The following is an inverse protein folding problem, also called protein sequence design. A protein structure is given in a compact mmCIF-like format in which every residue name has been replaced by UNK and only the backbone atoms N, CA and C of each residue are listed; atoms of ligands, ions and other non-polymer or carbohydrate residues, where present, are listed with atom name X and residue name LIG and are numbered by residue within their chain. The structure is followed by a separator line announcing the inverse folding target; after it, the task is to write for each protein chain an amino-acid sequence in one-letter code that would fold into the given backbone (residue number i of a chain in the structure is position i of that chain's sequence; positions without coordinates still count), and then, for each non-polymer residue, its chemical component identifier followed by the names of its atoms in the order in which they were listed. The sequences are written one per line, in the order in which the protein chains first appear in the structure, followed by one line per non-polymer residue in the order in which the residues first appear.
data_IF_161956515569
#
_entry.id   IF_161956515569
#
_cell.length_a   1.000
_cell.length_b   1.000
_cell.length_c   1.000
_cell.angle_alpha   90.00
_cell.angle_beta   90.00
_cell.angle_gamma   90.00
#
_symmetry.space_group_name_H-M   'P 1'
#
loop_
_entity.id
_entity.type
_entity.pdbx_description
1 polymer ?
#
# COMPACT_ATOMS: atom_id res chain seq x y z
N UNK A 1 -0.37 -11.38 -37.40
CA UNK A 1 1.00 -11.56 -37.11
C UNK A 1 1.35 -12.49 -35.94
N UNK A 2 2.31 -13.21 -36.11
CA UNK A 2 2.83 -14.22 -35.40
C UNK A 2 3.82 -14.16 -34.45
N UNK A 3 3.07 -13.95 -32.73
CA UNK A 3 4.04 -13.87 -31.92
C UNK A 3 4.72 -14.76 -31.55
N UNK A 4 6.21 -14.75 -31.23
CA UNK A 4 7.19 -16.34 -30.83
C UNK A 4 6.88 -16.41 -29.37
N UNK A 5 6.70 -17.40 -28.77
CA UNK A 5 7.36 -17.99 -27.80
C UNK A 5 7.70 -17.69 -26.39
N UNK A 6 7.24 -16.34 -26.10
CA UNK A 6 7.05 -15.51 -24.91
C UNK A 6 5.93 -15.77 -24.41
N UNK A 7 4.35 -15.95 -25.15
CA UNK A 7 3.33 -16.17 -24.27
C UNK A 7 2.81 -16.56 -23.35
N UNK A 8 2.91 -17.96 -23.56
CA UNK A 8 3.02 -18.93 -21.92
C UNK A 8 3.05 -18.17 -20.96
N UNK A 9 4.30 -17.70 -20.60
CA UNK A 9 4.65 -17.17 -19.39
C UNK A 9 3.82 -16.30 -18.82
N UNK A 10 3.42 -14.46 -19.71
CA UNK A 10 2.67 -13.86 -19.86
C UNK A 10 1.46 -14.00 -18.71
N UNK A 11 0.80 -15.36 -19.82
CA UNK A 11 -0.75 -15.66 -19.45
C UNK A 11 -0.76 -16.80 -18.15
N UNK A 12 0.30 -17.12 -17.53
CA UNK A 12 0.35 -17.98 -16.60
C UNK A 12 0.29 -16.43 -15.62
N UNK A 13 1.29 -15.67 -15.84
CA UNK A 13 1.30 -14.58 -14.51
C UNK A 13 0.09 -13.86 -14.47
N UNK A 14 -0.87 -13.46 -15.73
CA UNK A 14 -1.88 -13.30 -15.63
C UNK A 14 -3.06 -13.94 -14.62
N UNK A 15 -3.13 -15.11 -15.37
CA UNK A 15 -3.94 -15.83 -14.20
C UNK A 15 -3.37 -16.16 -12.84
N UNK A 16 -2.44 -16.11 -12.84
CA UNK A 16 -1.62 -15.75 -10.81
C UNK A 16 -2.42 -14.72 -10.34
N UNK A 17 -2.23 -13.39 -11.31
CA UNK A 17 -3.21 -12.33 -10.95
C UNK A 17 -4.72 -11.87 -10.46
N UNK A 18 -5.34 -12.66 -11.66
CA UNK A 18 -6.56 -12.96 -11.34
C UNK A 18 -6.72 -13.64 -10.15
N UNK A 19 -5.83 -14.56 -9.63
CA UNK A 19 -6.03 -15.26 -8.88
C UNK A 19 -5.81 -14.56 -7.51
N UNK A 20 -5.39 -14.04 -7.05
CA UNK A 20 -4.52 -12.92 -6.16
C UNK A 20 -5.60 -12.53 -6.14
N UNK A 21 -6.26 -11.34 -6.93
CA UNK A 21 -7.37 -10.42 -6.82
C UNK A 21 -8.74 -11.39 -6.13
N UNK A 22 -8.93 -12.48 -6.68
CA UNK A 22 -10.08 -13.49 -5.82
C UNK A 22 -9.84 -13.27 -4.55
N UNK A 23 -8.45 -14.07 -4.38
CA UNK A 23 -8.21 -13.89 -2.92
C UNK A 23 -7.98 -13.09 -2.01
N UNK A 24 -8.10 -11.82 -2.48
CA UNK A 24 -8.73 -10.46 -1.68
C UNK A 24 -10.01 -10.93 -1.06
N UNK A 25 -11.04 -11.50 -1.61
CA UNK A 25 -12.15 -11.32 -0.93
C UNK A 25 -12.29 -12.86 0.65
N UNK A 26 -11.19 -13.24 0.49
CA UNK A 26 -11.52 -14.85 2.11
C UNK A 26 -11.48 -14.07 2.84
N UNK A 27 -10.89 -13.08 3.28
CA UNK A 27 -11.54 -12.16 5.03
C UNK A 27 -12.80 -12.02 4.95
N UNK A 28 -13.58 -11.52 4.13
CA UNK A 28 -14.83 -11.34 4.20
C UNK A 28 -16.01 -12.83 4.60
N UNK A 29 -15.37 -14.22 3.29
CA UNK A 29 -15.67 -15.63 3.74
C UNK A 29 -15.45 -16.15 4.34
N UNK A 30 -13.94 -16.11 5.35
CA UNK A 30 -14.11 -16.13 6.57
C UNK A 30 -14.47 -15.07 7.60
N UNK A 31 -15.22 -14.32 7.72
CA UNK A 31 -15.72 -13.34 8.91
C UNK A 31 -17.16 -13.92 8.80
N UNK A 32 -17.71 -13.89 7.52
CA UNK A 32 -19.26 -14.77 7.19
C UNK A 32 -19.85 -16.07 8.38
N UNK A 33 -18.94 -16.59 7.79
CA UNK A 33 -19.10 -18.10 9.08
C UNK A 33 -18.31 -18.30 10.32
N UNK A 34 -17.32 -17.16 10.45
CA UNK A 34 -16.85 -16.95 11.84
C UNK A 34 -17.91 -16.30 12.70
N UNK A 35 -18.44 -15.13 12.25
CA UNK A 35 -19.86 -15.02 13.01
C UNK A 35 -20.96 -15.52 13.68
N UNK A 36 -21.19 -16.65 12.42
CA UNK A 36 -22.30 -17.84 12.95
C UNK A 36 -21.58 -18.86 14.19
N UNK A 37 -20.65 -18.72 14.71
CA UNK A 37 -20.28 -19.19 15.86
C UNK A 37 -19.58 -20.90 15.70
N UNK A 38 -20.06 -21.12 14.40
CA UNK A 38 -19.12 -22.10 13.93
C UNK A 38 -18.10 -21.22 13.15
N UNK A 39 -16.76 -21.45 13.22
CA UNK A 39 -15.64 -21.12 12.23
C UNK A 39 -15.38 -22.96 11.59
N UNK A 40 -16.06 -23.08 10.95
CA UNK A 40 -15.87 -24.28 9.64
C UNK A 40 -15.25 -23.65 8.81
N UNK A 41 -13.95 -23.45 9.08
CA UNK A 41 -12.87 -23.95 7.75
C UNK A 41 -13.03 -24.39 6.72
N UNK A 42 -13.66 -25.25 6.57
CA UNK A 42 -14.30 -26.37 5.08
C UNK A 42 -15.32 -25.32 4.51
N UNK A 43 -15.71 -24.96 5.14
CA UNK A 43 -17.06 -24.06 4.73
C UNK A 43 -16.47 -22.68 4.05
N UNK A 44 -15.67 -21.86 4.85
CA UNK A 44 -15.13 -20.85 4.40
C UNK A 44 -14.35 -20.81 2.95
N UNK A 45 -13.25 -22.12 3.15
CA UNK A 45 -12.64 -22.50 1.88
C UNK A 45 -13.90 -22.85 0.67
N UNK A 46 -14.72 -23.41 1.06
CA UNK A 46 -15.47 -23.69 -0.38
C UNK A 46 -16.61 -22.51 -0.88
N UNK A 47 -16.65 -21.70 0.25
CA UNK A 47 -17.52 -20.31 -0.27
C UNK A 47 -16.19 -19.55 -0.91
N UNK A 48 -14.89 -19.70 -1.05
CA UNK A 48 -13.37 -19.13 -1.21
C UNK A 48 -14.09 -19.92 -2.73
N UNK A 49 -13.51 -20.97 -3.30
CA UNK A 49 -14.05 -21.38 -4.17
C UNK A 49 -15.30 -21.03 -5.23
N UNK A 50 -16.14 -21.01 -4.66
CA UNK A 50 -17.47 -20.12 -5.11
C UNK A 50 -17.06 -19.03 -5.64
N UNK A 51 -16.45 -18.17 -4.67
CA UNK A 51 -15.76 -16.88 -5.00
C UNK A 51 -14.84 -16.65 -6.68
N UNK A 52 -13.54 -17.45 -6.24
CA UNK A 52 -12.45 -17.54 -7.92
C UNK A 52 -13.68 -18.15 -8.46
N UNK A 53 -14.37 -19.29 -8.56
CA UNK A 53 -15.57 -19.82 -9.56
C UNK A 53 -15.92 -18.44 -10.57
N UNK A 54 -16.68 -17.78 -9.49
CA UNK A 54 -17.36 -16.36 -9.93
C UNK A 54 -16.61 -15.09 -10.88
N UNK A 55 -15.07 -15.20 -10.28
CA UNK A 55 -14.44 -14.68 -10.37
C UNK A 55 -14.04 -14.62 -11.99
N UNK A 56 -13.70 -16.28 -12.08
CA UNK A 56 -13.18 -16.68 -13.54
C UNK A 56 -14.57 -17.05 -14.34
N UNK A 57 -15.79 -17.08 -13.94
CA UNK A 57 -17.11 -17.29 -14.78
C UNK A 57 -16.57 -15.40 -15.65
N UNK A 58 -16.66 -14.44 -14.58
CA UNK A 58 -16.52 -12.98 -15.22
C UNK A 58 -15.45 -13.23 -16.39
N UNK A 59 -14.33 -13.38 -16.26
CA UNK A 59 -12.74 -12.97 -16.76
C UNK A 59 -13.86 -13.99 -18.63
N UNK A 60 -14.07 -15.23 -17.84
CA UNK A 60 -13.86 -15.71 -19.26
C UNK A 60 -14.97 -15.46 -19.91
N UNK A 61 -16.69 -14.82 -19.59
CA UNK A 61 -17.41 -14.36 -20.36
C UNK A 61 -17.05 -13.00 -21.04
N UNK A 62 -16.32 -12.36 -20.28
CA UNK A 62 -15.53 -11.28 -20.98
C UNK A 62 -15.32 -11.67 -22.48
N UNK A 63 -13.81 -12.24 -22.18
CA UNK A 63 -13.00 -12.85 -23.09
C UNK A 63 -14.42 -13.42 -24.28
N UNK A 64 -15.29 -13.92 -24.26
CA UNK A 64 -16.01 -14.53 -25.18
C UNK A 64 -16.87 -13.55 -26.01
N UNK A 65 -17.32 -12.92 -25.17
CA UNK A 65 -17.87 -11.07 -25.64
C UNK A 65 -16.98 -10.75 -26.45
N UNK A 66 -15.88 -10.60 -26.49
CA UNK A 66 -14.68 -9.78 -26.70
C UNK A 66 -14.80 -10.68 -28.46
N UNK A 67 -14.14 -11.82 -28.19
CA UNK A 67 -14.40 -12.33 -29.83
C UNK A 67 -15.49 -12.97 -30.41
N UNK A 68 -16.39 -12.98 -30.08
CA UNK A 68 -17.96 -12.79 -30.65
C UNK A 68 -18.31 -11.58 -31.17
N UNK A 69 -17.52 -10.20 -30.85
CA UNK A 69 -17.94 -8.93 -31.49
C UNK A 69 -19.22 -8.38 -31.21
N UNK A 70 -19.96 -8.81 -29.74
CA UNK A 70 -21.38 -8.06 -29.34
C UNK A 70 -21.28 -6.69 -28.99
N UNK A 71 -22.33 -5.69 -29.86
CA UNK A 71 -22.51 -4.54 -29.50
C UNK A 71 -21.99 -4.39 -27.78
N UNK A 72 -21.35 -3.28 -27.04
CA UNK A 72 -21.41 -3.03 -25.95
C UNK A 72 -22.48 -2.89 -24.75
N UNK A 73 -23.54 -2.18 -25.22
CA UNK A 73 -24.28 -2.26 -24.14
C UNK A 73 -25.40 -3.28 -23.65
N UNK A 74 -25.37 -4.34 -25.12
CA UNK A 74 -26.27 -5.79 -24.87
C UNK A 74 -25.02 -6.91 -24.21
N UNK A 75 -23.67 -6.48 -24.32
CA UNK A 75 -22.42 -7.27 -23.71
C UNK A 75 -22.67 -7.37 -22.34
N UNK A 76 -22.47 -6.30 -21.81
CA UNK A 76 -22.84 -5.73 -20.73
C UNK A 76 -23.68 -5.64 -19.94
N UNK A 77 -24.85 -5.82 -20.67
CA UNK A 77 -26.38 -6.27 -19.80
C UNK A 77 -26.43 -7.96 -19.27
N UNK A 78 -25.79 -8.85 -20.18
CA UNK A 78 -25.65 -9.91 -20.07
C UNK A 78 -24.42 -9.79 -18.86
N UNK A 79 -23.09 -9.53 -18.72
CA UNK A 79 -22.84 -9.50 -17.54
C UNK A 79 -22.98 -9.20 -16.49
N UNK A 80 -23.88 -7.76 -16.25
CA UNK A 80 -24.42 -7.77 -15.18
C UNK A 80 -25.21 -8.54 -14.41
N UNK A 81 -26.26 -9.13 -15.37
CA UNK A 81 -27.52 -10.30 -15.27
C UNK A 81 -26.52 -11.64 -15.12
N UNK A 82 -25.73 -12.12 -15.52
CA UNK A 82 -24.98 -13.08 -15.63
C UNK A 82 -24.38 -13.05 -13.41
N UNK A 83 -23.58 -11.92 -13.23
CA UNK A 83 -23.19 -11.92 -12.09
C UNK A 83 -23.72 -11.83 -11.10
N UNK A 84 -25.25 -10.92 -11.67
CA UNK A 84 -26.35 -11.45 -10.11
C UNK A 84 -26.65 -12.41 -10.27
N UNK A 85 -26.93 -13.25 -11.29
CA UNK A 85 -27.64 -14.60 -11.04
C UNK A 85 -26.77 -15.55 -10.05
N UNK A 86 -25.58 -15.39 -10.85
CA UNK A 86 -24.17 -16.42 -10.13
C UNK A 86 -24.28 -15.81 -8.08
N UNK A 87 -23.77 -14.61 -8.41
CA UNK A 87 -24.11 -14.07 -6.70
C UNK A 87 -25.95 -14.52 -5.97
N UNK A 88 -26.59 -14.73 -6.74
CA UNK A 88 -27.71 -15.47 -6.01
C UNK A 88 -27.61 -16.66 -6.13
N UNK A 89 -27.39 -17.33 -7.01
CA UNK A 89 -27.16 -18.76 -6.43
C UNK A 89 -26.00 -19.34 -5.64
N UNK A 90 -24.67 -18.66 -5.45
CA UNK A 90 -24.17 -18.77 -4.23
C UNK A 90 -24.75 -18.44 -3.28
N UNK A 91 -25.30 -17.36 -3.17
CA UNK A 91 -26.20 -17.23 -1.62
C UNK A 91 -27.25 -18.41 -1.14
N UNK A 92 -28.02 -18.91 -2.48
CA UNK A 92 -28.66 -20.09 -1.68
C UNK A 92 -28.09 -21.34 -1.58
N UNK A 93 -26.99 -21.73 -2.65
CA UNK A 93 -26.13 -22.97 -2.28
C UNK A 93 -25.63 -22.87 -1.04
N UNK A 94 -25.37 -21.89 -0.11
CA UNK A 94 -24.49 -21.58 1.03
C UNK A 94 -25.45 -21.40 2.00
N UNK A 95 -26.96 -21.51 2.21
CA UNK A 95 -27.99 -20.49 2.26
C UNK A 95 -28.15 -21.37 4.09
N UNK A 96 -26.81 -20.59 4.39
CA UNK A 96 -27.23 -20.47 6.03
C UNK A 96 -27.86 -19.59 6.89
N UNK A 97 -28.59 -18.32 5.56
CA UNK A 97 -28.77 -17.88 6.67
C UNK A 97 -28.38 -16.16 6.67
N UNK A 98 -29.15 -14.83 6.47
CA UNK A 98 -28.92 -13.62 5.71
C UNK A 98 -27.14 -13.02 6.22
N UNK A 99 -26.57 -13.73 7.64
CA UNK A 99 -25.27 -13.28 8.08
C UNK A 99 -24.45 -14.15 7.10
N UNK A 100 -24.40 -15.38 6.50
CA UNK A 100 -23.06 -15.81 5.97
C UNK A 100 -23.34 -15.43 4.48
N UNK A 101 -24.67 -15.75 4.37
CA UNK A 101 -25.26 -15.29 2.71
C UNK A 101 -24.64 -14.11 2.11
N UNK A 102 -25.04 -13.18 2.99
CA UNK A 102 -25.15 -11.76 2.05
C UNK A 102 -23.42 -11.12 1.90
N UNK A 103 -22.14 -11.29 2.81
CA UNK A 103 -21.10 -11.55 2.94
C UNK A 103 -20.55 -12.30 1.65
N UNK A 104 -20.92 -13.38 1.20
CA UNK A 104 -20.41 -14.12 0.04
C UNK A 104 -21.35 -13.86 -1.15
N UNK A 105 -22.27 -13.25 -1.46
CA UNK A 105 -22.78 -12.96 -2.40
C UNK A 105 -22.22 -11.86 -2.72
N UNK A 106 -22.02 -10.76 -1.71
CA UNK A 106 -21.27 -10.14 -2.55
C UNK A 106 -19.69 -9.83 -2.83
N UNK A 107 -18.96 -10.83 -1.98
CA UNK A 107 -17.42 -11.16 -2.63
C UNK A 107 -17.71 -12.20 -3.98
N UNK A 108 -18.78 -12.69 -4.15
CA UNK A 108 -19.21 -13.51 -5.92
C UNK A 108 -18.99 -12.35 -6.76
N UNK A 109 -19.84 -11.69 -6.69
CA UNK A 109 -20.28 -10.35 -7.38
C UNK A 109 -19.54 -9.50 -7.38
N UNK A 110 -18.34 -9.03 -6.62
CA UNK A 110 -17.48 -8.12 -6.62
C UNK A 110 -15.95 -9.08 -7.25
N UNK A 111 -15.99 -10.26 -7.02
CA UNK A 111 -15.23 -11.04 -7.38
C UNK A 111 -15.61 -11.13 -9.14
N UNK A 112 -16.65 -11.76 -9.54
CA UNK A 112 -16.99 -11.82 -10.72
C UNK A 112 -16.72 -10.10 -11.63
N UNK A 113 -17.02 -9.17 -10.77
CA UNK A 113 -16.37 -8.16 -11.81
C UNK A 113 -15.30 -7.01 -11.50
N UNK A 114 -14.32 -8.11 -10.73
CA UNK A 114 -13.15 -7.72 -10.65
C UNK A 114 -12.20 -8.89 -11.90
N UNK A 115 -13.04 -9.56 -12.20
CA UNK A 115 -12.76 -10.89 -13.13
C UNK A 115 -12.55 -10.17 -14.70
N UNK A 116 -14.06 -9.58 -14.60
CA UNK A 116 -14.68 -8.85 -16.22
C UNK A 116 -13.45 -7.81 -16.01
N UNK A 117 -13.23 -7.14 -15.20
CA UNK A 117 -11.96 -5.62 -15.24
C UNK A 117 -10.63 -6.14 -15.17
N UNK A 118 -9.97 -7.13 -14.67
CA UNK A 118 -9.05 -7.55 -14.53
C UNK A 118 -8.28 -8.02 -16.06
N UNK A 119 -9.49 -8.52 -16.61
CA UNK A 119 -9.04 -9.48 -18.11
C UNK A 119 -8.50 -8.42 -19.31
N UNK A 120 -8.89 -6.82 -18.71
CA UNK A 120 -8.61 -5.62 -19.47
C UNK A 120 -7.46 -4.86 -19.35
N UNK A 121 -6.56 -5.43 -18.09
CA UNK A 121 -6.06 -4.92 -17.41
C UNK A 121 -4.67 -6.15 -17.76
N UNK A 122 -3.31 -5.02 -17.91
CA UNK A 122 -2.01 -5.88 -17.95
C UNK A 122 -2.00 -6.40 -16.50
N UNK A 123 -0.91 -7.58 -16.62
CA UNK A 123 -0.64 -8.65 -15.62
C UNK A 123 -0.04 -7.93 -14.25
N UNK A 124 0.81 -6.42 -14.28
CA UNK A 124 1.39 -5.92 -13.65
C UNK A 124 0.59 -4.86 -12.65
N UNK A 125 -0.80 -5.08 -13.11
CA UNK A 125 -2.19 -4.07 -12.44
C UNK A 125 -2.14 -4.67 -10.71
N UNK A 126 -1.77 -6.39 -10.32
CA UNK A 126 -1.32 -7.11 -9.54
C UNK A 126 -0.31 -6.43 -8.50
N UNK A 127 0.93 -5.89 -8.93
CA UNK A 127 2.03 -5.54 -8.52
C UNK A 127 1.93 -3.98 -8.24
N UNK A 128 0.76 -3.65 -7.70
CA UNK A 128 0.23 -2.51 -6.75
C UNK A 128 0.83 -2.13 -5.32
N UNK A 129 1.26 -1.04 -5.06
CA UNK A 129 1.56 -1.09 -3.41
C UNK A 129 0.03 -1.01 -3.24
N UNK A 130 -1.61 -0.06 -3.79
CA UNK A 130 -2.40 -0.21 -2.85
C UNK A 130 -3.22 -1.55 -3.45
N UNK A 131 -2.68 -2.63 -3.98
CA UNK A 131 -3.08 -4.20 -3.86
C UNK A 131 -2.65 -4.78 -2.73
N UNK A 132 -1.00 -4.21 -2.50
CA UNK A 132 -0.43 -4.84 -1.01
C UNK A 132 -0.96 -4.40 0.25
N UNK A 133 -1.62 -3.10 0.09
CA UNK A 133 -1.82 -2.86 1.36
C UNK A 133 -3.42 -3.17 2.06
N UNK A 134 -4.15 -3.48 0.70
CA UNK A 134 -5.39 -3.53 0.74
C UNK A 134 -5.38 -5.57 1.50
N UNK A 135 -4.76 -5.76 0.68
CA UNK A 135 -4.75 -7.74 1.33
C UNK A 135 -4.04 -7.49 2.68
N UNK A 136 -2.68 -6.63 3.36
CA UNK A 136 -2.11 -6.63 4.04
C UNK A 136 -3.60 -6.49 5.29
N UNK A 137 -4.72 -5.34 4.91
CA UNK A 137 -4.83 -4.50 5.64
C UNK A 137 -6.35 -5.46 6.17
N UNK A 138 -6.45 -6.35 4.84
CA UNK A 138 -7.59 -7.10 5.00
C UNK A 138 -7.82 -8.16 5.88
N UNK A 139 -6.78 -9.19 4.98
CA UNK A 139 -6.20 -10.29 6.03
C UNK A 139 -6.23 -10.23 7.48
N UNK A 140 -5.17 -8.65 7.66
CA UNK A 140 -4.88 -8.49 9.71
C UNK A 140 -5.91 -8.39 10.43
N UNK A 141 -6.40 -7.43 9.60
CA UNK A 141 -8.09 -6.91 10.21
C UNK A 141 -8.87 -7.68 10.49
N UNK A 142 -9.23 -8.87 9.69
CA UNK A 142 -9.94 -9.96 9.85
C UNK A 142 -9.26 -10.85 10.84
N UNK A 143 -7.89 -11.36 10.96
CA UNK A 143 -7.27 -11.74 12.08
C UNK A 143 -7.68 -11.58 13.41
N UNK A 144 -7.77 -9.77 13.58
CA UNK A 144 -7.67 -9.32 14.55
C UNK A 144 -8.81 -8.95 14.92
N UNK A 145 -10.00 -8.94 14.38
CA UNK A 145 -11.39 -9.06 14.75
C UNK A 145 -11.54 -10.63 15.24
N UNK A 146 -11.08 -11.42 14.64
CA UNK A 146 -11.10 -12.93 15.17
C UNK A 146 -10.93 -13.33 16.08
N UNK A 147 -9.17 -12.95 16.79
CA UNK A 147 -9.25 -12.78 17.50
C UNK A 147 -9.69 -12.03 19.18
N UNK A 148 -10.02 -10.46 18.49
CA UNK A 148 -10.47 -9.93 19.38
C UNK A 148 -12.32 -10.75 20.19
N UNK A 149 -13.45 -11.34 19.11
CA UNK A 149 -14.22 -12.58 19.08
C UNK A 149 -14.11 -13.33 19.98
N UNK A 150 -12.82 -14.12 19.69
CA UNK A 150 -12.69 -15.22 20.53
C UNK A 150 -12.27 -15.02 22.16
N UNK A 151 -11.75 -13.82 22.16
CA UNK A 151 -11.60 -13.13 23.82
C UNK A 151 -12.67 -12.70 24.23
N UNK A 152 -13.96 -12.64 23.86
CA UNK A 152 -14.96 -12.41 24.19
C UNK A 152 -15.78 -13.66 24.23
N UNK A 153 -15.40 -14.31 24.81
CA UNK A 153 -16.11 -15.68 25.14
C UNK A 153 -17.39 -16.35 23.71
N UNK A 154 -17.12 -17.67 23.44
CA UNK A 154 -18.12 -18.08 22.74
C UNK A 154 -17.94 -18.61 21.11
N UNK A 155 -16.65 -17.87 20.39
CA UNK A 155 -16.15 -18.24 19.13
C UNK A 155 -14.89 -19.19 19.11
N UNK A 156 -14.80 -20.12 18.87
CA UNK A 156 -13.96 -21.00 18.21
C UNK A 156 -13.38 -21.20 17.04
N UNK A 157 -11.95 -21.00 16.44
CA UNK A 157 -11.20 -20.81 14.99
C UNK A 157 -10.11 -19.79 14.43
N UNK A 158 -9.53 -20.89 13.39
CA UNK A 158 -8.71 -21.01 13.17
C UNK A 158 -8.18 -19.80 12.59
N UNK A 159 -6.64 -19.29 12.62
CA UNK A 159 -5.61 -18.44 12.08
C UNK A 159 -5.03 -18.65 10.95
N UNK A 160 -4.96 -20.13 10.59
CA UNK A 160 -3.97 -20.81 9.67
C UNK A 160 -4.48 -20.90 7.98
N UNK A 161 -5.71 -21.02 8.35
CA UNK A 161 -6.46 -20.69 6.56
C UNK A 161 -5.84 -19.14 6.04
N UNK A 162 -5.99 -18.27 6.76
CA UNK A 162 -5.75 -16.80 7.07
C UNK A 162 -4.45 -16.40 6.69
N UNK A 163 -3.54 -17.23 7.28
CA UNK A 163 -2.31 -16.74 7.56
C UNK A 163 -1.97 -17.79 6.08
N UNK A 164 -2.19 -18.91 5.43
CA UNK A 164 -1.99 -19.38 4.81
C UNK A 164 -2.04 -18.27 3.16
N UNK A 165 -3.80 -17.90 3.49
CA UNK A 165 -4.05 -17.76 1.90
C UNK A 165 -3.57 -15.87 1.97
N UNK A 166 -3.50 -15.92 2.90
CA UNK A 166 -2.34 -14.18 3.20
C UNK A 166 -0.92 -14.40 2.46
N UNK A 167 -0.45 -15.40 2.61
CA UNK A 167 0.67 -15.67 2.43
C UNK A 167 0.97 -16.25 0.25
N UNK A 168 -0.12 -16.93 -0.16
CA UNK A 168 -0.52 -17.23 -1.45
C UNK A 168 -0.96 -15.57 -2.05
N UNK A 169 -1.28 -14.65 -1.53
CA UNK A 169 -1.93 -13.50 -2.40
C UNK A 169 -0.65 -12.37 -2.33
N UNK A 170 0.32 -12.60 -1.24
CA UNK A 170 1.61 -11.94 -0.97
C UNK A 170 2.22 -12.62 -2.28
N UNK A 171 2.54 -14.09 -1.94
CA UNK A 171 3.50 -14.44 -2.76
C UNK A 171 3.09 -14.35 -4.34
N UNK A 172 1.83 -14.17 -4.93
CA UNK A 172 1.56 -14.08 -6.37
C UNK A 172 2.02 -12.75 -6.42
N UNK A 173 1.94 -11.68 -5.35
CA UNK A 173 2.06 -10.19 -5.83
C UNK A 173 3.84 -9.75 -5.86
N UNK A 174 4.55 -10.87 -4.88
CA UNK A 174 5.92 -10.92 -5.28
C UNK A 174 6.40 -11.48 -6.32
N UNK A 175 5.68 -12.20 -6.63
CA UNK A 175 6.09 -13.02 -8.03
C UNK A 175 6.01 -12.00 -9.58
N UNK A 176 5.03 -11.00 -9.56
CA UNK A 176 4.13 -10.42 -10.05
C UNK A 176 5.63 -9.10 -10.20
N UNK A 177 5.47 -8.77 -8.98
CA UNK A 177 6.55 -7.02 -8.79
C UNK A 177 8.08 -7.64 -9.26
N UNK A 178 8.22 -8.98 -8.92
CA UNK A 178 9.55 -9.16 -9.55
C UNK A 178 9.50 -9.29 -11.31
N UNK A 179 8.62 -10.11 -11.90
CA UNK A 179 8.31 -9.78 -12.90
C UNK A 179 8.21 -8.69 -13.94
N UNK A 180 7.69 -7.74 -13.12
CA UNK A 180 7.47 -6.24 -13.74
C UNK A 180 8.95 -5.63 -13.64
N UNK A 181 9.59 -5.60 -12.31
CA UNK A 181 10.70 -5.31 -12.57
C UNK A 181 11.83 -5.57 -13.78
N UNK A 182 11.76 -6.76 -13.73
CA UNK A 182 12.92 -7.32 -14.93
C UNK A 182 12.38 -6.36 -16.18
N UNK A 183 11.10 -6.58 -16.49
CA UNK A 183 10.23 -5.99 -17.49
C UNK A 183 10.81 -4.62 -17.79
N UNK A 184 10.79 -3.59 -16.27
CA UNK A 184 11.24 -2.26 -17.04
C UNK A 184 12.26 -1.96 -16.87
N UNK A 185 13.15 -2.60 -15.87
CA UNK A 185 15.09 -2.74 -16.10
C UNK A 185 14.90 -3.07 -17.85
N UNK A 186 14.37 -3.79 -18.37
CA UNK A 186 14.66 -4.02 -19.80
C UNK A 186 14.38 -2.73 -20.56
N UNK A 187 13.24 -2.26 -20.64
CA UNK A 187 12.02 -1.20 -20.72
C UNK A 187 13.38 0.36 -21.39
N UNK A 188 14.09 0.23 -19.94
CA UNK A 188 14.98 1.42 -19.78
C UNK A 188 16.18 1.39 -20.16
N UNK A 189 16.55 0.41 -20.65
CA UNK A 189 17.95 -0.29 -21.30
C UNK A 189 17.84 -0.11 -22.71
N UNK A 190 16.43 0.52 -23.45
CA UNK A 190 16.53 0.35 -25.06
C UNK A 190 16.55 -1.36 -25.65
N UNK A 191 16.36 -2.14 -24.92
CA UNK A 191 16.61 -3.83 -25.16
C UNK A 191 15.45 -3.98 -25.80
N UNK A 192 15.37 -4.64 -27.06
CA UNK A 192 14.01 -5.77 -27.66
C UNK A 192 13.86 -6.89 -26.88
N UNK A 193 12.61 -6.85 -25.91
CA UNK A 193 12.27 -7.99 -25.06
C UNK A 193 12.38 -9.29 -25.79
N UNK A 194 13.04 -9.15 -27.14
CA UNK A 194 12.81 -10.53 -27.54
C UNK A 194 14.71 -11.20 -26.94
N UNK A 195 15.78 -9.97 -26.86
CA UNK A 195 17.24 -10.34 -26.12
C UNK A 195 17.18 -11.01 -24.92
N UNK A 196 16.04 -10.76 -24.10
CA UNK A 196 16.51 -11.22 -22.85
C UNK A 196 16.57 -13.40 -23.00
N UNK A 197 17.27 -13.87 -22.58
CA UNK A 197 17.35 -15.28 -22.82
C UNK A 197 16.46 -15.70 -22.14
N UNK A 198 15.38 -16.43 -22.14
CA UNK A 198 14.26 -16.83 -21.79
C UNK A 198 14.47 -18.03 -20.18
N UNK A 199 15.85 -18.09 -20.57
CA UNK A 199 16.37 -19.19 -19.37
C UNK A 199 16.72 -18.01 -18.14
N UNK A 200 17.06 -17.13 -18.36
CA UNK A 200 17.08 -15.96 -16.95
C UNK A 200 16.17 -15.65 -15.71
N UNK A 201 14.96 -15.81 -17.10
CA UNK A 201 13.68 -15.02 -16.46
C UNK A 201 13.10 -16.56 -15.97
N UNK A 202 13.06 -17.60 -16.06
CA UNK A 202 12.67 -18.98 -15.79
C UNK A 202 13.58 -19.31 -14.26
N UNK A 203 14.97 -18.91 -14.52
CA UNK A 203 15.78 -19.34 -13.12
C UNK A 203 15.49 -18.22 -12.11
N UNK A 204 15.27 -17.31 -12.19
CA UNK A 204 14.87 -16.50 -11.37
C UNK A 204 13.54 -16.63 -10.65
N UNK A 205 12.63 -16.71 -11.66
CA UNK A 205 10.77 -17.30 -10.88
C UNK A 205 11.39 -18.38 -10.42
N UNK A 206 12.11 -19.49 -10.49
CA UNK A 206 11.93 -20.78 -9.87
C UNK A 206 13.04 -20.71 -8.65
N UNK A 207 13.88 -19.33 -8.16
CA UNK A 207 14.52 -18.82 -7.09
C UNK A 207 13.48 -18.43 -6.11
N UNK A 208 13.10 -17.83 -6.56
CA UNK A 208 11.65 -17.06 -5.73
C UNK A 208 10.96 -17.93 -5.16
N UNK A 209 10.03 -18.85 -6.21
CA UNK A 209 9.52 -19.91 -6.27
C UNK A 209 10.08 -20.45 -4.84
N UNK A 210 11.09 -21.05 -4.79
CA UNK A 210 11.83 -21.85 -4.20
C UNK A 210 11.56 -21.48 -3.11
N UNK A 211 12.27 -19.96 -3.20
CA UNK A 211 12.05 -19.17 -1.07
C UNK A 211 10.71 -19.11 -0.88
N UNK A 212 9.72 -18.95 -1.92
CA UNK A 212 8.45 -18.85 -1.04
C UNK A 212 7.71 -20.09 -0.81
N UNK A 213 8.67 -21.57 -1.43
CA UNK A 213 8.17 -22.58 -0.92
C UNK A 213 8.60 -23.56 0.38
N UNK A 214 9.87 -22.91 0.61
CA UNK A 214 10.71 -22.85 1.93
C UNK A 214 9.82 -22.32 3.08
N UNK A 215 9.35 -21.05 2.48
CA UNK A 215 8.53 -19.94 3.74
C UNK A 215 7.21 -21.03 3.81
N UNK A 216 6.83 -21.57 2.78
CA UNK A 216 5.29 -22.28 3.01
C UNK A 216 5.54 -23.33 3.98
N UNK A 217 6.55 -23.89 3.88
CA UNK A 217 6.77 -25.27 4.30
C UNK A 217 6.77 -25.00 6.41
N UNK A 218 8.26 -24.09 5.98
CA UNK A 218 7.87 -23.31 8.07
C UNK A 218 6.56 -23.19 8.10
N UNK A 219 5.94 -22.57 7.37
CA UNK A 219 4.35 -22.09 7.90
C UNK A 219 3.39 -22.82 8.63
N UNK A 220 3.67 -24.46 6.88
CA UNK A 220 2.36 -25.20 7.66
C UNK A 220 3.16 -26.28 8.62
N UNK A 221 4.03 -26.47 8.40
CA UNK A 221 4.92 -27.21 9.71
C UNK A 221 6.05 -26.35 11.01
N UNK A 222 4.90 -24.96 11.25
CA UNK A 222 5.29 -24.68 12.20
C UNK A 222 5.24 -25.67 13.68
N UNK A 223 4.39 -26.26 13.85
CA UNK A 223 4.21 -26.44 15.21
C UNK A 223 4.91 -27.80 15.16
N UNK A 224 5.38 -28.57 14.26
CA UNK A 224 6.47 -29.88 14.68
C UNK A 224 7.59 -29.37 14.54
N UNK A 225 8.00 -28.06 13.71
CA UNK A 225 9.41 -27.25 13.69
C UNK A 225 9.28 -26.67 15.08
N UNK A 226 8.51 -26.03 15.49
CA UNK A 226 8.57 -25.14 16.88
C UNK A 226 8.62 -26.41 17.79
N UNK A 227 8.54 -27.84 18.17
CA UNK A 227 8.58 -28.73 19.29
C UNK A 227 9.85 -29.02 18.95
N UNK A 228 10.24 -29.62 17.77
CA UNK A 228 11.76 -29.96 17.47
C UNK A 228 12.66 -28.87 18.13
N UNK A 229 12.63 -27.03 17.70
CA UNK A 229 13.29 -26.70 18.26
C UNK A 229 13.40 -26.71 19.94
N UNK A 230 12.32 -26.59 20.22
CA UNK A 230 12.47 -26.79 21.72
C UNK A 230 13.27 -27.39 22.43
N UNK A 231 12.75 -29.34 22.18
CA UNK A 231 13.56 -29.98 22.38
C UNK A 231 15.14 -29.95 21.85
N UNK A 232 15.62 -29.08 20.84
CA UNK A 232 17.07 -28.99 20.93
C UNK A 232 17.45 -27.76 22.10
N UNK A 233 16.66 -27.23 22.06
CA UNK A 233 16.81 -26.00 23.30
C UNK A 233 17.23 -26.36 24.58
N UNK A 234 16.10 -27.66 24.93
CA UNK A 234 15.73 -28.63 25.82
C UNK A 234 16.99 -29.42 26.62
N UNK A 235 17.56 -29.66 25.45
CA UNK A 235 18.65 -30.80 25.05
C UNK A 235 20.36 -29.67 25.51
N UNK A 236 20.19 -28.63 25.22
CA UNK A 236 21.33 -27.43 25.46
C UNK A 236 21.22 -27.14 26.94
N UNK A 237 19.76 -26.99 27.53
CA UNK A 237 19.59 -26.26 28.95
C UNK A 237 20.36 -27.82 29.91
N UNK A 238 19.98 -29.24 29.49
CA UNK A 238 20.47 -30.18 29.98
C UNK A 238 21.82 -30.61 30.27
N UNK A 239 22.81 -30.50 28.80
CA UNK A 239 23.72 -30.41 28.90
C UNK A 239 24.75 -29.08 29.35
N UNK A 240 23.88 -28.00 29.51
CA UNK A 240 24.44 -26.69 30.04
C UNK A 240 24.53 -26.77 31.91
N UNK A 241 23.27 -27.49 32.70
CA UNK A 241 23.39 -28.18 33.92
C UNK A 241 24.08 -29.00 33.67
N UNK A 242 24.30 -30.13 33.68
CA UNK A 242 24.87 -31.13 33.24
C UNK A 242 26.78 -30.28 33.84
N UNK A 243 26.87 -29.89 32.73
CA UNK A 243 28.94 -29.10 32.80
C UNK A 243 28.52 -28.23 34.15
N UNK A 244 27.49 -27.42 34.93
CA UNK A 244 27.30 -26.72 35.41
C UNK A 244 27.76 -27.39 36.86
N UNK A 245 27.08 -28.92 37.14
CA UNK A 245 27.16 -29.57 38.26
C UNK A 245 28.72 -30.67 38.02
N UNK A 246 28.81 -30.67 37.20
CA UNK A 246 30.31 -31.46 36.78
C UNK A 246 31.38 -30.13 37.19
N UNK A 247 31.36 -28.99 37.16
CA UNK A 247 31.94 -28.12 37.80
C UNK A 247 32.23 -28.05 39.39
N UNK A 248 30.99 -28.20 39.67
CA UNK A 248 30.66 -27.85 41.21
C UNK A 248 31.02 -29.01 41.68
N UNK A 249 31.26 -30.52 41.10
CA UNK A 249 31.74 -31.59 41.27
C UNK A 249 33.45 -31.50 41.35
N UNK A 250 33.78 -30.99 40.17
CA UNK A 250 35.55 -30.72 40.55
C UNK A 250 35.81 -29.57 41.35
N UNK A 251 35.27 -28.98 41.67
CA UNK A 251 35.06 -27.66 42.96
C UNK A 251 34.66 -28.36 44.48
N UNK A 252 34.04 -29.16 44.83
CA UNK A 252 34.18 -29.91 45.62
C UNK A 252 35.40 -30.97 46.09
N UNK A 253 35.82 -31.58 44.89
CA UNK A 253 37.11 -32.61 44.58
C UNK A 253 38.05 -31.58 45.76
N UNK A 254 38.22 -30.30 45.09
CA UNK A 254 39.68 -29.38 45.70
C UNK A 254 39.35 -28.42 47.06
N UNK A 255 38.33 -28.54 47.13
CA UNK A 255 37.57 -28.09 48.67
C UNK A 255 38.39 -29.07 49.81
N UNK A 256 38.66 -28.65 50.49
CA UNK A 256 39.59 -29.45 51.89
C UNK A 256 38.21 -29.73 52.62
N UNK A 257 38.41 -31.12 53.10
CA UNK A 257 37.16 -31.41 53.94
C UNK A 257 36.99 -30.82 55.58
N UNK A 258 36.05 -29.66 55.65
CA UNK A 258 35.29 -29.46 57.00
C UNK A 258 33.97 -30.36 56.57
N UNK A 259 34.35 -31.41 58.18
CA UNK A 259 33.14 -32.11 58.61
C UNK A 259 32.23 -31.03 58.80
N UNK A 260 31.42 -31.22 57.90
CA UNK A 260 29.63 -30.59 58.64
C UNK A 260 28.78 -31.56 58.82
N UNK A 261 28.99 -32.07 60.13
CA UNK A 261 27.70 -33.43 60.74
C UNK A 261 27.19 -33.66 60.17
N UNK A 262 26.23 -34.66 60.18
CA UNK A 262 25.08 -35.28 59.48
C UNK A 262 23.78 -34.82 60.36
N UNK A 263 23.12 -33.94 59.70
CA UNK A 263 21.46 -33.97 59.98
C UNK A 263 20.58 -34.46 58.85
N UNK A 264 20.37 -35.89 59.03
CA UNK A 264 19.43 -36.65 58.21
C UNK A 264 17.98 -35.50 57.85
N UNK A 265 17.81 -35.22 56.80
CA UNK A 265 16.59 -35.26 56.02
C UNK A 265 16.84 -35.99 54.68
N UNK A 266 16.73 -37.07 55.04
CA UNK A 266 16.11 -37.86 53.59
C UNK A 266 15.18 -37.52 52.78
N UNK A 267 15.13 -36.53 51.97
CA UNK A 267 14.20 -35.73 51.60
C UNK A 267 14.02 -36.96 49.97
N UNK A 268 12.73 -37.71 50.32
CA UNK A 268 12.12 -38.64 49.31
C UNK A 268 12.64 -37.95 47.99
N UNK A 269 13.20 -38.59 46.73
CA UNK A 269 12.80 -38.11 45.56
C UNK A 269 11.59 -38.67 45.15
N UNK A 270 10.56 -38.21 45.45
CA UNK A 270 9.58 -38.78 45.15
C UNK A 270 8.48 -37.53 44.53
N UNK A 271 9.38 -36.83 43.49
CA UNK A 271 8.68 -35.87 41.94
C UNK A 271 8.98 -36.57 41.15
N UNK A 272 9.06 -37.78 40.43
CA UNK A 272 9.38 -37.85 39.19
C UNK A 272 8.12 -38.93 38.90
N UNK A 273 7.18 -38.35 38.75
CA UNK A 273 6.34 -39.03 37.65
C UNK A 273 5.50 -38.02 36.98
N UNK A 274 5.80 -37.69 35.65
CA UNK A 274 5.29 -37.13 34.86
C UNK A 274 3.97 -36.47 35.09
N UNK A 275 3.25 -36.08 35.73
CA UNK A 275 1.91 -35.45 35.81
C UNK A 275 1.20 -35.61 34.52
N UNK A 276 0.90 -36.47 33.92
CA UNK A 276 -0.26 -36.18 32.88
C UNK A 276 -1.37 -35.33 33.55
N UNK A 277 -1.27 -34.11 33.44
CA UNK A 277 -2.28 -33.35 33.83
C UNK A 277 -2.53 -32.28 32.56
N UNK A 278 -3.44 -32.86 31.65
CA UNK A 278 -4.14 -32.01 30.12
C UNK A 278 -3.49 -31.07 29.21
N UNK A 279 -3.04 -31.64 28.66
CA UNK A 279 -2.72 -30.61 27.39
C UNK A 279 -2.85 -29.47 27.62
N UNK A 280 -2.22 -28.73 28.00
CA UNK A 280 -2.43 -27.16 27.43
C UNK A 280 -2.73 -27.17 26.09
N UNK A 281 -3.52 -26.86 25.73
CA UNK A 281 -3.85 -26.42 24.29
C UNK A 281 -2.71 -25.41 23.46
N UNK A 282 -2.20 -26.18 23.13
CA UNK A 282 -0.31 -26.00 22.49
C UNK A 282 -0.51 -24.45 22.73
N UNK A 283 0.03 -23.50 23.81
CA UNK A 283 0.05 -22.13 23.48
C UNK A 283 0.46 -21.67 22.41
N UNK A 284 -0.61 -21.20 21.84
CA UNK A 284 -0.47 -20.50 20.53
C UNK A 284 0.38 -19.36 20.54
N UNK A 285 1.30 -19.30 20.33
CA UNK A 285 1.94 -18.17 20.38
C UNK A 285 1.93 -17.85 19.35
N UNK A 286 1.72 -17.94 18.35
CA UNK A 286 1.34 -17.74 16.55
C UNK A 286 0.35 -16.37 16.83
N UNK A 287 -0.67 -16.78 17.80
CA UNK A 287 -1.61 -15.27 18.15
C UNK A 287 -0.81 -14.00 18.81
N UNK A 288 -0.30 -14.37 20.02
CA UNK A 288 0.28 -13.36 20.40
C UNK A 288 1.61 -12.48 19.38
N UNK A 289 2.04 -13.73 18.12
CA UNK A 289 3.18 -13.11 16.96
C UNK A 289 2.76 -12.22 16.38
N UNK A 290 1.33 -12.67 15.63
CA UNK A 290 0.65 -11.91 14.70
C UNK A 290 0.08 -10.79 15.58
N UNK A 291 -0.57 -10.67 16.58
CA UNK A 291 -0.93 -9.47 17.14
C UNK A 291 -0.07 -8.62 17.06
N UNK A 292 1.71 -8.91 18.07
CA UNK A 292 2.69 -8.19 18.24
C UNK A 292 3.01 -7.90 16.68
N UNK A 293 3.06 -8.38 15.72
CA UNK A 293 3.16 -8.36 14.31
C UNK A 293 1.93 -7.10 13.66
N UNK A 294 0.89 -7.34 13.69
CA UNK A 294 0.01 -6.88 13.67
C UNK A 294 -0.16 -5.34 14.49
N UNK A 295 0.18 -5.39 15.78
CA UNK A 295 0.45 -4.19 16.08
C UNK A 295 1.58 -3.73 15.86
N UNK A 296 2.83 -3.99 15.66
CA UNK A 296 4.35 -3.05 15.06
C UNK A 296 3.87 -2.86 13.45
N UNK A 297 3.19 -3.65 12.94
CA UNK A 297 2.79 -2.83 11.70
C UNK A 297 1.86 -1.97 11.34
N UNK A 298 0.61 -1.77 12.56
CA UNK A 298 0.03 -0.57 12.52
C UNK A 298 0.72 0.91 13.08
N UNK A 299 1.99 0.55 14.20
CA UNK A 299 2.48 1.39 14.53
C UNK A 299 4.07 2.03 13.41
N UNK A 300 4.12 0.83 12.71
CA UNK A 300 5.05 1.36 11.48
C UNK A 300 4.72 2.20 10.69
N UNK A 301 3.43 1.45 10.25
CA UNK A 301 2.91 1.90 8.64
C UNK A 301 1.48 2.67 9.09
N UNK A 302 1.28 3.33 10.53
CA UNK A 302 -0.06 4.19 10.83
C UNK A 302 -0.31 5.24 9.39
N UNK A 303 0.82 5.70 9.25
CA UNK A 303 0.56 7.14 8.09
C UNK A 303 0.11 6.22 6.54
N UNK A 304 0.76 5.24 6.22
CA UNK A 304 0.34 4.40 5.03
C UNK A 304 -1.17 4.19 5.32
N UNK A 305 -2.10 3.38 5.86
CA UNK A 305 -2.85 2.63 6.44
C UNK A 305 -3.64 3.78 6.63
N UNK A 306 -3.78 4.64 7.25
CA UNK A 306 -4.49 6.39 7.57
C UNK A 306 -4.55 6.97 5.88
N UNK A 307 -3.45 6.77 5.17
CA UNK A 307 -3.26 7.57 3.71
C UNK A 307 -3.93 6.50 2.51
N UNK A 308 -3.81 5.16 2.39
CA UNK A 308 -4.70 4.81 2.09
C UNK A 308 -6.29 4.36 2.15
N UNK A 309 -6.69 4.20 3.46
CA UNK A 309 -8.18 4.63 3.46
C UNK A 309 -8.59 6.09 3.52
N UNK A 310 -7.99 6.67 3.26
CA UNK A 310 -8.26 8.12 2.76
C UNK A 310 -8.26 8.12 1.65
N UNK A 311 -7.37 7.48 0.49
CA UNK A 311 -7.34 7.29 -0.79
C UNK A 311 -9.07 6.58 -1.39
N UNK A 312 -9.26 5.51 -0.21
CA UNK A 312 -10.38 4.83 -0.66
C UNK A 312 -11.32 5.74 -0.17
N UNK A 313 -11.65 5.99 0.46
CA UNK A 313 -12.89 7.23 1.03
C UNK A 313 -12.84 8.09 -0.44
N UNK A 314 -11.73 8.66 -0.07
CA UNK A 314 -11.48 9.74 -1.22
C UNK A 314 -12.40 9.23 -2.65
N UNK A 315 -11.23 8.14 -3.44
CA UNK A 315 -12.48 7.58 -4.51
C UNK A 315 -13.80 7.17 -4.62
N UNK A 316 -14.02 6.64 -3.40
CA UNK A 316 -15.68 6.72 -3.02
C UNK A 316 -16.67 7.71 -3.03
N UNK A 317 -15.81 8.71 -3.09
CA UNK A 317 -16.53 10.22 -2.75
C UNK A 317 -16.20 10.51 -4.07
N UNK A 318 -15.22 10.34 -4.64
CA UNK A 318 -15.42 10.91 -6.68
C UNK A 318 -16.28 10.17 -7.38
N UNK A 319 -16.23 8.66 -6.66
CA UNK A 319 -17.33 8.18 -7.53
C UNK A 319 -18.99 8.47 -6.87
N UNK A 320 -19.24 8.30 -6.02
CA UNK A 320 -20.40 9.44 -5.52
C UNK A 320 -20.67 10.30 -6.20
N UNK A 321 -19.59 11.43 -6.45
CA UNK A 321 -19.88 12.66 -7.25
C UNK A 321 -19.82 12.14 -8.80
N UNK A 322 -18.91 11.08 -9.00
CA UNK A 322 -19.53 10.81 -10.82
C UNK A 322 -20.71 10.62 -11.05
N UNK A 323 -21.16 9.76 -10.01
CA UNK A 323 -23.10 9.24 -10.55
C UNK A 323 -23.71 10.53 -10.03
N UNK A 324 -23.48 11.51 -9.56
CA UNK A 324 -24.28 12.48 -8.96
C UNK A 324 -24.34 14.07 -9.91
N UNK A 325 -22.73 13.27 -10.84
CA UNK A 325 -22.07 14.56 -11.57
C UNK A 325 -23.29 14.16 -12.93
N UNK A 326 -24.01 15.08 -13.51
CA UNK A 326 -24.90 15.22 -14.47
C UNK A 326 -23.94 15.36 -15.70
N UNK A 327 -23.25 14.90 -16.98
CA UNK A 327 -22.16 14.29 -17.66
C UNK A 327 -22.54 15.75 -18.58
N UNK A 328 -21.59 16.44 -18.58
CA UNK A 328 -21.71 17.89 -19.82
C UNK A 328 -20.89 17.42 -20.23
N UNK A 329 -20.91 16.58 -21.14
CA UNK A 329 -19.97 15.77 -22.33
C UNK A 329 -19.26 16.89 -22.89
N UNK A 330 -18.17 17.11 -22.60
CA UNK A 330 -17.12 17.98 -23.37
C UNK A 330 -16.79 17.45 -24.71
N UNK A 331 -17.06 18.44 -26.21
CA UNK A 331 -16.87 17.94 -27.12
C UNK A 331 -15.49 17.21 -27.27
N UNK A 332 -15.15 15.88 -27.53
CA UNK A 332 -14.05 15.43 -28.48
C UNK A 332 -13.86 16.01 -29.87
N UNK A 333 -12.91 16.65 -30.45
CA UNK A 333 -12.15 17.26 -31.54
C UNK A 333 -11.70 16.08 -31.88
N UNK A 334 -12.17 15.33 -32.91
CA UNK A 334 -10.97 14.32 -33.98
C UNK A 334 -10.17 15.74 -34.74
N UNK A 335 -8.83 14.90 -34.92
CA UNK A 335 -8.20 14.49 -35.89
C UNK A 335 -6.13 15.50 -35.34
N UNK A 336 -5.45 15.19 -35.36
CA UNK A 336 -4.67 14.89 -36.18
C UNK A 336 -3.39 13.83 -35.56
N UNK A 337 -3.31 12.78 -36.61
CA UNK A 337 -1.76 12.39 -36.54
C UNK A 337 -0.63 12.85 -36.82
N UNK A 338 0.45 12.99 -35.84
CA UNK A 338 1.54 13.63 -35.82
C UNK A 338 2.40 13.08 -34.13
N UNK A 339 3.87 13.47 -34.47
CA UNK A 339 4.62 12.92 -33.35
C UNK A 339 4.56 13.06 -32.15
N UNK A 340 4.25 12.05 -30.91
CA UNK A 340 4.22 12.60 -29.93
C UNK A 340 5.25 12.54 -29.22
N UNK A 341 5.50 13.95 -28.49
CA UNK A 341 6.35 14.43 -27.71
C UNK A 341 5.83 13.70 -26.66
N UNK A 342 6.50 12.70 -25.42
CA UNK A 342 6.37 12.66 -24.15
C UNK A 342 6.53 13.34 -23.67
N UNK A 343 5.72 14.21 -23.15
CA UNK A 343 5.87 15.11 -22.07
C UNK A 343 5.85 14.25 -20.56
N UNK A 344 6.92 13.99 -20.50
CA UNK A 344 7.03 13.43 -19.14
C UNK A 344 6.51 14.67 -17.90
N UNK A 345 5.23 15.16 -17.41
CA UNK A 345 5.15 15.68 -16.21
C UNK A 345 5.89 15.23 -15.67
N UNK A 346 7.32 15.63 -15.14
CA UNK A 346 7.71 15.03 -13.80
C UNK A 346 6.72 15.79 -12.70
N UNK A 347 6.42 14.49 -11.72
CA UNK A 347 5.57 15.21 -10.97
C UNK A 347 6.61 15.53 -9.96
N UNK A 348 6.53 17.18 -9.92
CA UNK A 348 7.09 17.53 -8.81
C UNK A 348 5.69 17.12 -7.84
N UNK A 349 6.17 16.68 -6.92
CA UNK A 349 5.29 16.33 -6.05
C UNK A 349 4.18 16.88 -5.45
N UNK A 350 3.14 16.28 -5.99
CA UNK A 350 1.97 17.00 -5.99
C UNK A 350 1.38 18.01 -5.23
N UNK A 351 1.41 19.18 -4.60
CA UNK A 351 1.35 19.74 -3.77
C UNK A 351 0.74 18.66 -3.15
N UNK A 352 1.51 18.26 -1.41
CA UNK A 352 0.81 17.47 -0.76
C UNK A 352 -0.27 18.69 -0.09
N UNK A 353 -1.57 18.16 -0.16
CA UNK A 353 -2.85 19.22 0.50
C UNK A 353 -2.20 19.35 1.96
N UNK A 354 -1.68 20.20 2.35
CA UNK A 354 -1.11 20.61 3.58
C UNK A 354 -2.43 21.67 3.55
N UNK A 355 -3.27 20.27 4.43
CA UNK A 355 -4.54 20.80 5.53
C UNK A 355 -3.86 21.62 6.42
N UNK A 356 -2.71 21.48 6.98
CA UNK A 356 -1.98 22.24 7.75
C UNK A 356 -0.52 23.27 7.18
N UNK A 357 -1.11 24.00 6.45
CA UNK A 357 0.21 24.94 5.61
C UNK A 357 -0.13 26.55 6.13
N UNK A 358 0.57 27.06 6.45
CA UNK A 358 0.46 28.07 7.24
C UNK A 358 -0.62 29.25 5.86
N UNK A 359 -1.57 29.74 6.32
CA UNK A 359 -2.16 30.94 5.68
C UNK A 359 -0.94 31.55 4.77
N UNK A 360 -1.39 31.55 3.13
CA UNK A 360 -0.53 32.07 2.52
C UNK A 360 0.50 33.45 2.92
N UNK A 361 -0.74 34.34 3.66
CA UNK A 361 -0.29 35.38 4.05
C UNK A 361 0.84 35.17 5.05
N UNK A 362 -0.14 34.35 5.79
CA UNK A 362 1.77 34.20 7.05
C UNK A 362 2.89 33.55 6.47
N UNK A 363 2.88 32.73 5.25
CA UNK A 363 4.03 32.07 4.36
C UNK A 363 4.43 33.88 3.75
N UNK A 364 3.98 34.52 3.00
CA UNK A 364 4.22 35.55 2.79
C UNK A 364 4.89 36.48 3.77
N UNK A 365 5.00 36.77 4.69
CA UNK A 365 5.18 37.52 5.60
C UNK A 365 6.15 36.76 6.80
N UNK A 366 6.51 35.22 6.67
CA UNK A 366 7.71 34.91 6.98
C UNK A 366 8.60 35.27 5.56
N UNK A 367 8.39 35.11 4.37
CA UNK A 367 9.51 34.94 3.38
C UNK A 367 9.78 36.37 3.66
N UNK A 368 9.20 37.46 3.29
CA UNK A 368 9.56 39.03 4.17
C UNK A 368 10.44 39.28 5.26
N UNK A 369 10.32 38.54 6.23
CA UNK A 369 11.55 38.62 7.31
C UNK A 369 12.29 37.98 6.78
N UNK A 370 12.59 36.51 6.16
CA UNK A 370 13.85 35.95 5.27
C UNK A 370 14.54 37.14 4.62
N UNK A 371 14.30 37.72 3.55
CA UNK A 371 14.59 38.56 2.71
C UNK A 371 15.12 39.78 3.34
N UNK A 372 14.74 40.49 4.71
CA UNK A 372 15.26 41.25 5.32
C UNK A 372 16.38 40.73 5.67
N UNK A 373 16.77 39.68 5.81
CA UNK A 373 17.83 38.69 6.41
C UNK A 373 19.00 38.67 5.76
N UNK A 374 18.85 39.31 4.10
CA UNK A 374 19.73 38.26 3.13
C UNK A 374 20.39 39.35 2.76
N UNK A 375 22.01 39.06 2.28
CA UNK A 375 22.94 40.47 2.01
C UNK A 375 22.57 41.00 1.06
N UNK A 376 22.57 42.36 0.89
CA UNK A 376 22.32 43.21 0.38
C UNK A 376 23.47 42.82 -1.35
N UNK A 377 22.36 42.87 -2.34
CA UNK A 377 22.95 42.01 -3.53
C UNK A 377 21.91 41.90 -5.16
N UNK A 378 22.23 41.41 -5.61
CA UNK A 378 21.12 41.52 -7.07
C UNK A 378 20.47 39.89 -6.67
N UNK A 379 20.49 39.20 -5.75
CA UNK A 379 19.80 38.32 -5.80
C UNK A 379 18.75 38.43 -4.85
N UNK A 380 18.73 39.56 -3.68
CA UNK A 380 17.95 39.87 -3.14
C UNK A 380 16.92 41.14 -3.42
N UNK A 381 17.41 41.72 -4.88
CA UNK A 381 16.39 42.19 -5.67
C UNK A 381 15.15 41.59 -6.52
N UNK A 382 16.27 40.27 -7.00
CA UNK A 382 15.18 38.80 -7.59
C UNK A 382 13.97 38.50 -6.64
N UNK A 383 14.77 37.92 -5.77
CA UNK A 383 13.75 37.12 -4.44
C UNK A 383 12.72 38.23 -4.34
N UNK A 384 13.30 39.83 -4.02
CA UNK A 384 12.22 40.73 -3.59
C UNK A 384 10.98 40.85 -4.78
N UNK A 385 11.15 40.50 -6.29
CA UNK A 385 10.34 40.96 -7.12
C UNK A 385 9.85 39.85 -7.08
N UNK A 386 10.30 38.41 -6.70
CA UNK A 386 9.58 37.53 -7.05
C UNK A 386 8.61 37.24 -6.02
N UNK A 387 9.00 37.86 -4.78
CA UNK A 387 7.82 37.68 -3.67
C UNK A 387 6.82 39.45 -3.50
N UNK A 388 7.09 40.18 -4.50
CA UNK A 388 6.05 41.18 -4.73
C UNK A 388 4.97 40.54 -6.08
N UNK A 389 5.31 40.13 -7.13
CA UNK A 389 4.14 39.05 -7.71
C UNK A 389 3.28 38.48 -6.57
N UNK A 390 3.68 37.75 -5.88
CA UNK A 390 3.15 36.86 -4.88
C UNK A 390 2.11 37.62 -3.94
N UNK A 391 2.52 38.62 -3.20
CA UNK A 391 1.98 39.71 -2.93
C UNK A 391 0.69 40.50 -3.39
N UNK A 392 0.61 40.69 -4.83
CA UNK A 392 0.03 41.17 -5.67
C UNK A 392 -1.46 39.91 -5.95
N UNK A 393 -0.87 38.98 -6.75
CA UNK A 393 -1.86 37.54 -6.01
C UNK A 393 -2.62 37.90 -5.34
N UNK A 394 -1.88 37.69 -3.63
CA UNK A 394 -3.11 38.01 -2.62
C UNK A 394 -3.97 39.35 -2.61
N UNK A 395 -2.88 39.70 -3.24
CA UNK A 395 -3.95 41.06 -3.08
C UNK A 395 -5.29 40.88 -3.92
N UNK A 396 -5.39 40.08 -4.54
CA UNK A 396 -6.49 39.78 -5.40
C UNK A 396 -6.20 40.43 -7.19
N UNK A 397 -5.07 39.87 -7.36
CA UNK A 397 -4.53 41.01 -8.64
C UNK A 397 -4.38 39.61 -9.22
N UNK A 398 -5.43 39.66 -10.21
CA UNK A 398 -4.57 38.58 -11.49
C UNK A 398 -2.93 38.53 -12.35
N UNK A 399 -2.73 37.80 -12.18
CA UNK A 399 -1.68 37.83 -12.80
C UNK A 399 -1.18 36.28 -13.76
N UNK A 400 -0.86 36.59 -15.34
CA UNK A 400 -0.60 35.54 -16.20
C UNK A 400 0.93 35.01 -16.06
N UNK A 401 1.23 33.48 -16.35
CA UNK A 401 2.23 33.56 -16.56
C UNK A 401 3.50 34.60 -17.59
N UNK A 402 2.61 34.57 -18.52
CA UNK A 402 3.55 35.48 -19.98
C UNK A 402 3.28 36.94 -19.09
N UNK A 403 3.07 37.55 -18.13
CA UNK A 403 2.75 39.01 -17.79
C UNK A 403 4.62 39.66 -17.47
N UNK A 404 4.80 40.65 -18.63
CA UNK A 404 6.07 41.14 -18.64
C UNK A 404 6.26 41.81 -17.19
N UNK A 405 7.29 42.15 -16.97
CA UNK A 405 7.92 43.00 -15.79
C UNK A 405 6.85 44.26 -15.95
N UNK A 406 7.03 45.12 -16.90
CA UNK A 406 6.50 46.21 -17.61
C UNK A 406 4.24 46.25 -17.10
N UNK A 407 3.96 44.77 -17.81
CA UNK A 407 2.81 44.52 -17.32
C UNK A 407 2.68 43.71 -15.97
N UNK A 408 3.21 43.87 -15.03
CA UNK A 408 2.97 43.51 -13.71
C UNK A 408 2.72 44.80 -13.27
N UNK A 409 4.21 45.81 -13.41
CA UNK A 409 3.46 46.76 -12.95
C UNK A 409 2.83 47.99 -12.94
N UNK A 410 2.03 47.59 -14.55
CA UNK A 410 1.25 48.70 -15.07
C UNK A 410 -0.67 47.76 -14.01
N UNK A 411 -0.61 46.53 -13.82
CA UNK A 411 -1.52 46.10 -12.94
C UNK A 411 -1.26 46.09 -11.39
N UNK A 412 -0.05 46.52 -11.21
CA UNK A 412 -0.05 46.96 -9.76
C UNK A 412 -0.08 48.31 -9.04
N UNK A 413 0.14 49.15 -10.48
CA UNK A 413 -0.65 50.70 -10.54
C UNK A 413 -2.16 50.58 -10.48
N UNK A 414 -2.60 50.07 -10.86
CA UNK A 414 -4.16 49.85 -11.31
C UNK A 414 -5.04 49.47 -10.17
N UNK A 415 -4.43 48.17 -9.66
CA UNK A 415 -4.57 47.80 -8.46
C UNK A 415 -4.58 48.86 -7.02
N UNK A 416 -3.58 49.43 -7.18
CA UNK A 416 -2.97 50.07 -6.10
C UNK A 416 -2.51 51.03 -5.83
N UNK A 417 -3.00 52.33 -6.41
CA UNK A 417 -2.66 53.58 -6.74
C UNK A 417 -1.60 54.06 -5.99
N UNK A 418 -0.76 54.83 -6.44
CA UNK A 418 0.37 55.64 -5.32
C UNK A 418 1.54 54.03 -5.05
N UNK A 419 0.97 53.07 -5.17
CA UNK A 419 2.37 52.27 -5.69
C UNK A 419 3.59 52.63 -6.42
N UNK A 420 4.32 53.18 -6.14
CA UNK A 420 5.89 53.90 -6.91
C UNK A 420 6.79 52.46 -7.08
N UNK A 421 6.50 51.56 -7.66
CA UNK A 421 7.04 50.26 -8.27
C UNK A 421 8.06 50.85 -9.83
N UNK A 422 7.95 51.41 -9.86
CA UNK A 422 8.96 51.56 -11.18
C UNK A 422 10.16 51.93 -11.18
N UNK A 423 10.50 52.12 -10.51
CA UNK A 423 12.56 52.58 -10.16
C UNK A 423 12.45 51.16 -9.79
N UNK A 424 12.10 50.18 -9.06
CA UNK A 424 11.94 49.29 -8.01
C UNK A 424 11.81 48.03 -9.01
N UNK A 425 10.98 48.09 -9.86
CA UNK A 425 10.89 46.75 -11.32
C UNK A 425 11.93 47.49 -12.34
N UNK A 426 12.34 48.64 -12.42
CA UNK A 426 13.19 49.06 -13.89
C UNK A 426 14.71 48.18 -13.56
N UNK A 427 14.66 48.69 -12.01
CA UNK A 427 16.37 48.17 -11.55
C UNK A 427 16.40 46.39 -11.54
N UNK A 428 14.88 45.85 -11.38
CA UNK A 428 15.15 44.22 -12.07
C UNK A 428 14.83 44.18 -12.99
N UNK A 429 14.72 44.71 -14.10
CA UNK A 429 14.82 44.43 -15.69
C UNK A 429 16.27 45.07 -16.19
N UNK A 430 17.40 45.68 -15.69
CA UNK A 430 18.78 45.91 -14.93
C UNK A 430 19.12 44.89 -14.85
N UNK A 431 18.98 44.30 -13.27
CA UNK A 431 19.97 43.56 -12.76
C UNK A 431 19.65 41.88 -13.61
N UNK A 432 18.51 41.58 -13.96
CA UNK A 432 18.28 40.14 -15.08
C UNK A 432 18.70 40.07 -16.68
N UNK A 433 17.91 40.99 -17.14
CA UNK A 433 18.58 41.22 -18.80
C UNK A 433 19.71 41.83 -18.71
N UNK A 434 20.46 42.61 -17.80
CA UNK A 434 21.76 43.82 -18.26
C UNK A 434 22.82 43.35 -17.78
N UNK A 435 22.37 42.35 -16.47
CA UNK A 435 23.70 41.53 -15.60
C UNK A 435 24.19 42.67 -14.92
N UNK A 436 23.36 44.10 -14.51
CA UNK A 436 24.07 45.34 -13.93
C UNK A 436 24.03 45.51 -12.58
N UNK A 437 25.00 45.36 -11.69
CA UNK A 437 24.88 45.40 -10.05
C UNK A 437 23.80 46.32 -9.33
N UNK A 438 22.76 45.63 -8.75
CA UNK A 438 21.81 45.70 -8.02
C UNK A 438 22.44 47.34 -6.78
N UNK A 439 21.98 48.80 -7.36
CA UNK A 439 22.15 49.98 -7.09
C UNK A 439 21.70 49.60 -5.47
N UNK A 440 22.33 50.32 -4.16
CA UNK A 440 21.31 50.02 -2.60
C UNK A 440 20.03 50.55 -2.57
N UNK A 441 20.12 51.84 -3.61
CA UNK A 441 18.54 52.73 -3.26
C UNK A 441 17.49 52.10 -3.80
N UNK A 442 17.66 50.94 -5.15
CA UNK A 442 17.17 50.33 -5.80
C UNK A 442 16.40 49.09 -4.91
N UNK A 443 17.16 48.65 -4.04
CA UNK A 443 16.66 47.49 -3.18
C UNK A 443 16.23 47.78 -1.93
N UNK A 444 16.48 49.27 -1.51
CA UNK A 444 15.66 49.62 -0.43
C UNK A 444 14.13 50.38 -0.54
N UNK A 445 14.32 50.52 -1.75
CA UNK A 445 12.60 51.15 -2.50
C UNK A 445 11.48 49.79 -2.71
N UNK A 446 12.42 48.51 -3.33
CA UNK A 446 11.85 47.02 -3.04
C UNK A 446 11.21 46.88 -1.73
N UNK A 447 11.85 46.85 -0.99
CA UNK A 447 11.42 46.57 0.63
C UNK A 447 10.64 47.54 1.08
N UNK A 448 10.38 48.87 0.58
CA UNK A 448 9.75 49.67 1.38
C UNK A 448 8.22 49.28 0.32
N UNK A 449 8.21 49.00 -0.77
CA UNK A 449 6.80 48.30 -1.25
C UNK A 449 6.35 47.34 -0.98
N UNK A 450 7.43 46.11 -0.43
CA UNK A 450 6.34 45.17 0.02
C UNK A 450 6.36 45.54 1.45
N UNK A 451 6.59 45.96 2.06
CA UNK A 451 6.04 46.53 3.61
C UNK A 451 4.69 47.45 3.00
N UNK A 452 4.71 48.30 2.55
CA UNK A 452 3.15 48.95 1.82
C UNK A 452 2.58 47.72 1.78
N UNK A 453 2.50 47.19 1.00
CA UNK A 453 1.82 45.59 0.68
C UNK A 453 1.33 44.94 2.06
N UNK A 454 2.05 44.84 2.69
CA UNK A 454 2.24 44.10 3.89
C UNK A 454 1.01 44.73 5.04
N UNK A 455 0.78 45.69 4.95
CA UNK A 455 -0.45 46.71 5.31
C UNK A 455 -2.06 46.11 4.93
N UNK A 456 -1.54 45.90 3.92
CA UNK A 456 -3.07 45.94 2.95
C UNK A 456 -3.74 44.10 3.56
N UNK A 457 -3.06 43.34 4.13
CA UNK A 457 -3.49 41.74 4.42
C UNK A 457 -3.18 41.68 6.23
#
# INVERSE_FOLDING_TARGET
MTQPKGPRLLHTLKLFGLLAAFLLFYPLCYLAWFLRGEASVPLSLLGELAVIACGFCGAGLRTLLERRKQPLPAGNALLLLTGILLSLAAFFLFGAGLLPGLPLAVSCLAAFVTGDRMTLLPYDAVATRAFFTVALVGYLGCGAAVWALQSLRGFSGSYLPLAVLLFCTLGIHELSCNQAQIDFLMQRRGHRMDQLPSKIRRYNLTLVLVVLAIILFCLLFYRPLGTAIAFVLDLVRQLAVLILQWILYLASLFSPSEEISSGEEMQEPSDFLPRQSEEPAGQDWVTPLFLLAAIALLIWKHRVIGNAIRQVLLALIQRLRSLFAIRRRAPHSEEETGYFDTVEELTHDRESLRLFSPSPVRSWRRDLRALRRMPDGTEKLRNGYALLARGLKLAGVELLPSDTPEELLRRACEASPGLEAERAVAAYEQARYNEEEAAPASLSEMLSLLERLSKRF
#
